data_IF_335673341731
#
_entry.id   IF_335673341731
#
_cell.length_a   1.000
_cell.length_b   1.000
_cell.length_c   1.000
_cell.angle_alpha   90.00
_cell.angle_beta   90.00
_cell.angle_gamma   90.00
#
_symmetry.space_group_name_H-M   'P 1'
#
loop_
_entity.id
_entity.type
_entity.pdbx_description
1 polymer ?
#
# COMPACT_ATOMS: atom_id res chain seq x y z
N UNK A 1 8.96 8.78 -12.56
CA UNK A 1 8.55 7.48 -11.11
C UNK A 1 9.73 7.77 -9.89
N UNK A 2 9.21 8.48 -9.16
CA UNK A 2 9.92 7.86 -7.67
C UNK A 2 9.38 8.26 -6.50
N UNK A 3 8.98 7.03 -7.14
CA UNK A 3 8.44 5.77 -6.00
C UNK A 3 9.24 4.36 -5.38
N UNK A 4 9.04 4.17 -3.73
CA UNK A 4 9.46 3.34 -3.34
C UNK A 4 8.42 2.34 -3.30
N UNK A 5 8.68 1.13 -3.93
CA UNK A 5 7.86 0.08 -4.22
C UNK A 5 8.84 -1.22 -3.17
N UNK A 6 7.65 -1.95 -3.09
CA UNK A 6 8.59 -3.30 -2.67
C UNK A 6 9.42 -3.03 -1.37
N UNK A 7 9.77 -1.60 -0.49
CA UNK A 7 10.56 -1.51 -0.07
C UNK A 7 10.16 -2.45 1.71
N UNK A 8 10.99 -3.55 2.27
CA UNK A 8 10.82 -3.80 3.65
C UNK A 8 10.31 -3.52 4.51
N UNK A 9 9.03 -3.01 5.27
CA UNK A 9 8.84 -2.45 6.60
C UNK A 9 8.89 -3.48 7.32
N UNK A 10 10.10 -3.38 8.18
CA UNK A 10 9.92 -4.18 9.93
C UNK A 10 8.49 -4.24 10.47
N UNK A 11 7.77 -5.55 10.58
CA UNK A 11 6.79 -6.06 11.05
C UNK A 11 5.34 -5.49 10.28
N UNK A 12 5.43 -5.04 8.95
CA UNK A 12 4.29 -4.51 8.19
C UNK A 12 4.58 -5.20 6.58
N UNK A 13 5.43 -5.94 6.96
CA UNK A 13 5.97 -6.43 5.03
C UNK A 13 6.44 -5.67 3.86
N UNK A 14 5.65 -4.65 3.80
CA UNK A 14 6.46 -3.65 2.53
C UNK A 14 5.91 -2.27 2.95
N UNK A 15 6.47 -1.16 2.71
CA UNK A 15 6.07 0.39 2.22
C UNK A 15 4.99 0.82 1.60
N UNK A 16 4.33 -0.45 0.90
CA UNK A 16 3.14 0.50 -0.11
C UNK A 16 1.92 0.57 0.29
N UNK A 17 1.54 1.50 -0.02
CA UNK A 17 0.46 2.00 1.16
C UNK A 17 -0.66 2.55 -0.46
N UNK A 18 -1.66 3.48 -0.08
CA UNK A 18 -2.73 3.47 -1.27
C UNK A 18 -2.07 4.82 -1.87
N UNK A 19 -1.42 5.14 -1.39
CA UNK A 19 -1.06 6.94 -2.51
C UNK A 19 0.57 5.94 -3.45
N UNK A 20 1.24 5.00 -3.27
CA UNK A 20 2.20 4.23 -4.34
C UNK A 20 1.16 3.21 -4.59
N UNK A 21 0.10 3.05 -4.92
CA UNK A 21 -1.01 2.26 -5.53
C UNK A 21 -1.31 3.02 -6.72
N UNK A 22 -1.78 4.18 -6.05
CA UNK A 22 -2.30 5.36 -7.11
C UNK A 22 -1.37 6.10 -7.77
N UNK A 23 -0.32 5.95 -7.59
CA UNK A 23 1.10 6.00 -8.39
C UNK A 23 1.47 5.29 -9.41
N UNK A 24 1.20 3.84 -9.25
CA UNK A 24 1.10 3.03 -9.62
C UNK A 24 0.19 2.72 -10.79
N UNK A 25 -1.04 3.23 -10.84
CA UNK A 25 -1.62 2.70 -11.67
C UNK A 25 -2.09 4.52 -12.30
N UNK A 26 -1.60 5.35 -12.49
CA UNK A 26 -1.50 6.87 -12.78
C UNK A 26 -0.91 6.51 -13.72
N UNK A 27 0.00 5.93 -14.13
CA UNK A 27 0.67 5.59 -15.65
C UNK A 27 1.04 4.07 -16.40
N UNK A 28 -0.14 3.38 -16.79
CA UNK A 28 -0.13 2.22 -16.90
C UNK A 28 0.99 1.76 -17.78
N UNK A 29 1.70 2.67 -18.82
CA UNK A 29 2.50 2.38 -19.76
C UNK A 29 3.87 2.12 -18.98
N UNK A 30 4.14 3.30 -18.24
CA UNK A 30 6.02 3.47 -17.67
C UNK A 30 5.78 1.75 -16.54
N UNK A 31 3.80 1.83 -15.36
CA UNK A 31 4.41 0.39 -14.93
C UNK A 31 4.46 -0.81 -15.99
N UNK A 32 3.65 -0.97 -16.79
CA UNK A 32 4.20 -1.83 -18.04
C UNK A 32 5.61 -2.13 -18.37
N UNK A 33 6.04 -0.93 -18.35
CA UNK A 33 7.61 -1.21 -18.86
C UNK A 33 8.82 -1.42 -17.58
N UNK A 34 8.42 -1.21 -16.73
CA UNK A 34 9.32 -1.46 -15.22
C UNK A 34 9.11 -3.02 -15.02
N UNK A 35 7.53 -3.53 -14.71
CA UNK A 35 6.99 -4.88 -14.34
C UNK A 35 7.36 -6.07 -15.35
N UNK A 36 7.28 -5.19 -16.60
CA UNK A 36 6.69 -6.48 -17.41
C UNK A 36 5.41 -6.80 -17.86
N UNK A 37 4.56 -6.88 -16.69
CA UNK A 37 3.26 -6.79 -16.81
C UNK A 37 2.86 -6.64 -17.66
N UNK A 38 1.66 -7.07 -18.85
CA UNK A 38 0.65 -7.23 -19.56
C UNK A 38 -0.78 -5.35 -19.38
N UNK A 39 0.22 -4.47 -20.87
CA UNK A 39 -0.80 -3.22 -20.47
C UNK A 39 -1.95 -3.26 -20.21
N UNK A 40 -2.79 -4.43 -21.03
CA UNK A 40 -4.43 -4.29 -20.66
C UNK A 40 -4.84 -4.71 -19.39
N UNK A 41 -3.82 -5.86 -18.99
CA UNK A 41 -4.09 -6.50 -17.66
C UNK A 41 -3.99 -4.74 -16.44
N UNK A 42 -3.16 -3.77 -16.74
CA UNK A 42 -2.72 -2.88 -15.87
C UNK A 42 -3.94 -1.93 -15.76
N UNK A 43 -4.44 -1.79 -17.00
CA UNK A 43 -5.60 -1.05 -17.33
C UNK A 43 -6.64 -1.40 -16.61
N UNK A 44 -7.53 -2.76 -17.15
CA UNK A 44 -8.67 -3.71 -16.31
C UNK A 44 -8.36 -3.70 -14.80
N UNK A 45 -6.95 -3.79 -14.20
CA UNK A 45 -7.32 -3.40 -12.94
C UNK A 45 -7.41 -2.25 -12.25
N UNK A 46 -6.95 -0.90 -12.74
CA UNK A 46 -7.64 0.02 -12.96
C UNK A 46 -8.92 0.67 -12.42
N UNK A 47 -9.51 -0.10 -13.12
CA UNK A 47 -11.08 -0.06 -14.01
C UNK A 47 -11.47 -0.96 -12.37
N UNK A 48 -11.21 -1.70 -12.21
CA UNK A 48 -12.21 -2.62 -10.93
C UNK A 48 -11.78 -1.62 -9.41
N UNK A 49 -10.34 -1.26 -9.62
CA UNK A 49 -10.18 -0.81 -8.68
C UNK A 49 -10.79 0.71 -8.35
N UNK A 50 -10.98 1.73 -9.37
CA UNK A 50 -11.83 2.76 -8.87
C UNK A 50 -13.44 2.44 -9.19
N UNK A 51 -13.86 1.10 -9.87
CA UNK A 51 -15.39 0.92 -9.20
C UNK A 51 -15.37 0.39 -7.97
N UNK A 52 -14.33 -0.12 -7.33
CA UNK A 52 -14.76 -0.78 -5.64
C UNK A 52 -14.32 0.76 -4.84
N UNK A 53 -14.01 1.50 -5.21
CA UNK A 53 -13.62 2.63 -4.30
C UNK A 53 -15.54 3.51 -4.47
N UNK A 54 -15.68 3.35 -5.67
CA UNK A 54 -17.18 4.30 -6.05
C UNK A 54 -18.14 3.16 -5.07
N UNK A 55 -18.24 1.97 -4.92
CA UNK A 55 -18.94 1.37 -4.29
C UNK A 55 -19.11 1.43 -2.78
N UNK A 56 -18.32 2.58 -2.22
CA UNK A 56 -19.06 2.73 -1.18
C UNK A 56 -19.27 4.46 -0.65
N UNK A 57 -19.56 5.05 -1.87
CA UNK A 57 -20.17 6.05 -1.71
C UNK A 57 -21.89 6.27 -0.94
N UNK A 58 -22.21 5.27 -1.50
CA UNK A 58 -23.56 5.22 -0.38
C UNK A 58 -23.72 4.33 0.57
N UNK A 59 -22.78 4.86 1.56
CA UNK A 59 -22.53 4.31 3.02
C UNK A 59 -23.50 5.31 3.76
N UNK A 60 -24.63 4.61 4.23
CA UNK A 60 -25.60 5.60 5.39
C UNK A 60 -24.54 5.77 6.24
N UNK A 61 -24.79 7.05 7.00
CA UNK A 61 -23.71 7.20 8.24
C UNK A 61 -24.03 6.71 9.44
N UNK A 62 -24.24 5.84 9.58
CA UNK A 62 -24.74 4.81 10.57
C UNK A 62 -24.04 3.29 10.60
N UNK A 63 -22.91 3.39 9.07
CA UNK A 63 -21.91 2.29 9.29
C UNK A 63 -20.35 3.00 9.23
N UNK A 64 -20.36 4.18 9.35
CA UNK A 64 -18.72 5.17 9.79
C UNK A 64 -18.67 4.37 10.74
N UNK A 65 -18.87 4.02 11.75
CA UNK A 65 -18.15 3.23 12.77
C UNK A 65 -17.51 1.66 12.38
N UNK A 66 -17.77 1.20 11.67
CA UNK A 66 -17.34 -0.20 10.73
C UNK A 66 -15.74 0.40 9.66
N UNK A 67 -15.70 1.12 9.39
CA UNK A 67 -14.56 1.45 9.12
C UNK A 67 -13.65 2.66 9.38
N UNK A 68 -13.45 2.67 10.93
CA UNK A 68 -12.32 3.43 12.13
C UNK A 68 -11.84 2.10 12.97
N UNK A 69 -10.98 1.11 12.61
CA UNK A 69 -10.54 0.56 13.13
C UNK A 69 -9.39 -0.38 12.79
N UNK A 70 -8.44 1.04 12.11
CA UNK A 70 -6.97 0.73 11.88
C UNK A 70 -6.12 2.28 12.14
N UNK A 71 -6.33 2.11 13.63
CA UNK A 71 -5.76 2.87 14.30
C UNK A 71 -5.22 2.76 15.90
N UNK A 72 -4.52 1.67 15.93
CA UNK A 72 -3.65 1.36 17.13
C UNK A 72 -2.80 0.17 17.74
N UNK A 73 -2.31 0.13 16.59
CA UNK A 73 -0.91 -1.00 17.52
C UNK A 73 -0.34 0.29 16.87
N UNK A 74 0.28 1.25 18.67
CA UNK A 74 1.20 1.92 19.13
C UNK A 74 1.91 0.89 19.29
N UNK A 75 3.29 0.24 18.41
CA UNK A 75 4.72 -0.35 19.00
C UNK A 75 5.18 0.55 20.39
N UNK A 76 4.56 0.23 21.44
CA UNK A 76 5.22 0.66 22.48
C UNK A 76 6.03 -0.86 23.28
N UNK A 77 6.99 -0.59 23.25
CA UNK A 77 7.59 -1.44 23.71
C UNK A 77 8.46 -3.02 22.68
N UNK A 78 9.61 -2.52 22.23
CA UNK A 78 11.04 -3.28 21.83
C UNK A 78 11.71 -2.35 22.77
N UNK A 79 12.14 -3.10 23.99
CA UNK A 79 13.56 -2.30 24.71
C UNK A 79 14.61 -2.64 23.40
N UNK A 80 15.75 -2.07 23.17
CA UNK A 80 16.82 -1.76 22.60
C UNK A 80 17.77 -2.10 24.04
N UNK A 81 18.20 -3.63 23.66
CA UNK A 81 18.99 -3.87 24.52
C UNK A 81 20.12 -3.93 23.75
N UNK A 82 21.33 -3.28 23.24
CA UNK A 82 22.57 -3.50 23.11
C UNK A 82 23.07 -4.44 23.12
N UNK A 83 23.39 -5.42 21.25
CA UNK A 83 25.00 -5.65 21.60
C UNK A 83 25.97 -5.55 20.66
N UNK A 84 26.58 -4.76 20.34
CA UNK A 84 27.53 -5.29 19.25
C UNK A 84 27.80 -6.15 18.70
N UNK A 85 28.55 -6.55 17.62
CA UNK A 85 29.24 -7.77 17.14
C UNK A 85 29.63 -7.25 15.99
N UNK A 86 30.90 -6.51 15.59
CA UNK A 86 31.94 -6.67 14.50
C UNK A 86 32.37 -7.57 13.86
N UNK A 87 31.81 -8.25 12.84
CA UNK A 87 32.58 -8.94 12.42
C UNK A 87 33.09 -8.78 10.93
N UNK A 88 33.85 -8.31 10.88
CA UNK A 88 34.68 -8.08 9.36
C UNK A 88 34.68 -9.36 8.29
#
# INVERSE_FOLDING_TARGET
MGLLVDVPKAGFGTTSDGNTSRRFFADPETSFYITGINLDLIKRLRVMLEALDLMVADVPPSLSSFTSTEDNISCEDIDEDDEDEEFN
#
